data_IF_659878272508
#
_entry.id   IF_659878272508
#
_cell.length_a   1.000
_cell.length_b   1.000
_cell.length_c   1.000
_cell.angle_alpha   90.00
_cell.angle_beta   90.00
_cell.angle_gamma   90.00
#
_symmetry.space_group_name_H-M   'P 1'
#
loop_
_entity.id
_entity.type
_entity.pdbx_description
1 polymer ?
#
# COMPACT_ATOMS: atom_id res chain seq x y z
N UNK A 1 -11.08 -22.66 -17.77
CA UNK A 1 -10.57 -21.91 -19.23
C UNK A 1 -9.85 -20.62 -18.55
N UNK A 2 -8.50 -20.89 -19.55
CA UNK A 2 -7.76 -19.64 -19.15
C UNK A 2 -8.19 -18.46 -19.61
N UNK A 3 -8.36 -17.24 -19.27
CA UNK A 3 -8.94 -15.90 -19.90
C UNK A 3 -7.72 -14.96 -20.17
N UNK A 4 -7.96 -14.91 -21.46
CA UNK A 4 -6.83 -14.12 -22.19
C UNK A 4 -6.38 -13.02 -21.73
N UNK A 5 -5.21 -12.77 -21.52
CA UNK A 5 -4.43 -11.00 -20.88
C UNK A 5 -4.99 -10.11 -21.89
N UNK A 6 -6.40 -9.34 -21.91
CA UNK A 6 -6.69 -8.12 -22.78
C UNK A 6 -6.39 -7.19 -21.94
N UNK A 7 -6.30 -6.04 -22.51
CA UNK A 7 -5.86 -4.88 -22.15
C UNK A 7 -6.78 -3.94 -21.06
N UNK A 8 -7.93 -4.57 -21.54
CA UNK A 8 -9.34 -3.91 -20.83
C UNK A 8 -9.23 -4.56 -19.85
N UNK A 9 -9.01 -5.91 -19.46
CA UNK A 9 -8.46 -6.70 -17.70
C UNK A 9 -7.41 -5.97 -17.31
N UNK A 10 -6.49 -5.68 -18.06
CA UNK A 10 -5.65 -5.16 -17.30
C UNK A 10 -5.96 -3.54 -16.66
N UNK A 11 -6.17 -2.64 -17.77
CA UNK A 11 -7.16 -1.84 -16.89
C UNK A 11 -7.92 -1.70 -15.97
N UNK A 12 -9.08 -2.87 -15.51
CA UNK A 12 -9.76 -2.61 -14.51
C UNK A 12 -9.07 -2.98 -13.17
N UNK A 13 -8.58 -3.92 -13.33
CA UNK A 13 -7.32 -4.63 -12.63
C UNK A 13 -6.07 -3.39 -11.86
N UNK A 14 -5.89 -2.78 -12.85
CA UNK A 14 -5.07 -1.30 -12.15
C UNK A 14 -5.70 -0.41 -11.55
N UNK A 15 -7.30 -0.26 -12.34
CA UNK A 15 -8.35 0.58 -11.71
C UNK A 15 -8.72 0.08 -10.55
N UNK A 16 -8.41 -0.94 -9.73
CA UNK A 16 -8.86 -1.29 -8.57
C UNK A 16 -7.71 -1.08 -7.52
N UNK A 17 -6.61 -1.62 -8.24
CA UNK A 17 -5.52 -1.45 -7.28
C UNK A 17 -5.20 0.51 -7.40
N UNK A 18 -5.37 1.24 -8.34
CA UNK A 18 -5.06 2.39 -7.85
C UNK A 18 -5.42 3.10 -7.16
N UNK A 19 -7.19 3.45 -6.94
CA UNK A 19 -8.21 3.85 -6.38
C UNK A 19 -8.12 3.10 -4.82
N UNK A 20 -7.83 1.79 -4.55
CA UNK A 20 -7.56 1.20 -3.51
C UNK A 20 -5.84 1.77 -2.79
N UNK A 21 -5.05 2.00 -3.22
CA UNK A 21 -3.99 2.47 -2.70
C UNK A 21 -3.87 3.91 -2.88
N UNK A 22 -4.70 4.85 -3.71
CA UNK A 22 -4.38 6.21 -3.56
C UNK A 22 -5.26 6.42 -1.93
N UNK A 23 -6.66 5.70 -1.75
CA UNK A 23 -7.47 6.22 -0.71
C UNK A 23 -6.72 5.64 0.46
N UNK A 24 -6.06 4.23 0.69
CA UNK A 24 -4.81 3.94 1.84
C UNK A 24 -3.76 4.73 1.91
N UNK A 25 -2.98 5.24 1.13
CA UNK A 25 -1.86 6.48 1.16
C UNK A 25 -2.21 7.66 1.33
N UNK A 26 -3.54 8.18 1.08
CA UNK A 26 -4.07 9.08 1.80
C UNK A 26 -4.60 9.04 2.70
N UNK A 27 -5.16 8.33 3.88
CA UNK A 27 -5.35 8.30 4.92
C UNK A 27 -4.20 7.88 5.65
N UNK A 28 -3.65 7.06 5.44
CA UNK A 28 -2.04 6.83 6.77
C UNK A 28 -1.39 7.99 6.04
N UNK A 29 -1.33 8.81 5.09
CA UNK A 29 -0.58 10.10 4.87
C UNK A 29 -1.42 11.28 6.14
N UNK A 30 -2.47 11.18 5.69
CA UNK A 30 -3.43 12.21 7.14
C UNK A 30 -3.02 11.79 8.56
N UNK A 31 -2.92 10.32 8.87
CA UNK A 31 -2.76 10.20 10.04
C UNK A 31 -1.17 10.23 10.29
N UNK A 32 -0.52 9.78 9.80
CA UNK A 32 0.85 9.81 9.63
C UNK A 32 1.34 11.08 10.05
N UNK A 33 0.57 12.09 8.89
CA UNK A 33 0.86 13.12 8.86
C UNK A 33 1.11 14.30 10.08
N UNK A 34 -0.24 13.99 10.81
CA UNK A 34 -0.86 14.91 11.93
C UNK A 34 0.33 14.13 13.28
N UNK A 35 0.34 13.00 13.07
CA UNK A 35 0.88 12.52 14.64
C UNK A 35 2.74 13.28 14.30
N UNK A 36 3.08 12.66 13.03
CA UNK A 36 4.66 13.18 12.89
C UNK A 36 4.61 14.46 13.51
N UNK A 37 3.66 15.93 12.34
CA UNK A 37 3.96 17.37 12.82
C UNK A 37 3.64 17.87 14.27
N UNK A 38 2.76 16.99 15.04
CA UNK A 38 3.03 16.60 16.36
C UNK A 38 4.20 16.71 17.30
N UNK A 39 5.09 15.74 17.02
CA UNK A 39 5.82 15.04 17.32
C UNK A 39 6.63 16.50 17.27
N UNK A 40 7.12 16.66 15.56
CA UNK A 40 7.90 17.62 15.45
C UNK A 40 7.61 18.72 15.76
N UNK A 41 6.68 19.36 15.89
CA UNK A 41 6.50 20.31 16.64
C UNK A 41 6.92 20.35 18.13
N UNK A 42 6.38 19.54 18.65
CA UNK A 42 6.81 19.64 20.17
C UNK A 42 8.23 19.28 20.27
N UNK A 43 9.10 18.35 20.15
CA UNK A 43 10.76 18.24 20.04
C UNK A 43 11.35 19.91 19.30
N UNK A 44 10.96 20.21 18.68
CA UNK A 44 11.63 21.22 17.99
C UNK A 44 11.09 22.78 19.02
N UNK A 45 10.15 22.63 19.48
CA UNK A 45 10.04 23.78 20.15
C UNK A 45 10.76 24.04 21.70
N UNK A 46 11.38 22.28 22.23
CA UNK A 46 11.72 22.39 23.26
C UNK A 46 13.32 22.21 22.98
N UNK A 47 13.53 21.62 21.40
CA UNK A 47 15.12 21.08 21.79
C UNK A 47 15.93 22.20 21.05
N UNK A 48 15.63 23.44 20.28
CA UNK A 48 16.25 24.52 19.77
C UNK A 48 16.95 24.05 18.73
N UNK A 49 17.07 22.68 18.33
CA UNK A 49 17.50 21.67 17.26
C UNK A 49 17.51 21.81 15.92
N UNK A 50 18.69 21.52 15.05
CA UNK A 50 18.20 21.41 14.08
C UNK A 50 17.11 20.38 12.87
N UNK A 51 16.65 20.97 12.20
CA UNK A 51 15.60 20.22 11.39
C UNK A 51 15.49 18.97 10.97
N UNK A 52 17.50 18.65 10.56
CA UNK A 52 17.70 17.45 10.12
C UNK A 52 17.77 16.33 10.44
N UNK A 53 18.21 15.82 11.56
CA UNK A 53 17.97 14.45 12.00
C UNK A 53 16.28 13.95 12.71
N UNK A 54 15.51 14.79 12.53
CA UNK A 54 14.53 14.71 12.73
C UNK A 54 13.49 13.77 11.20
N UNK A 55 13.51 14.80 10.08
CA UNK A 55 13.08 14.23 8.90
C UNK A 55 13.78 12.91 8.53
N UNK A 56 14.94 12.93 8.38
CA UNK A 56 15.55 11.15 8.02
C UNK A 56 14.63 10.21 8.94
N UNK A 57 14.38 10.24 10.06
CA UNK A 57 13.81 9.37 10.86
C UNK A 57 12.61 9.36 10.25
N UNK A 58 12.14 10.28 10.07
CA UNK A 58 10.85 10.59 9.47
C UNK A 58 10.16 9.24 8.18
N UNK A 59 10.88 9.91 7.13
CA UNK A 59 11.16 9.35 5.65
C UNK A 59 11.16 8.23 6.06
N UNK A 60 12.29 7.79 6.45
CA UNK A 60 12.66 6.07 6.49
C UNK A 60 11.27 5.44 7.12
N UNK A 61 11.12 5.72 8.11
CA UNK A 61 9.40 5.21 8.69
C UNK A 61 8.40 5.26 8.01
N UNK A 62 8.06 6.46 7.54
CA UNK A 62 7.35 6.27 5.75
C UNK A 62 7.17 5.54 4.80
N UNK A 63 8.73 5.86 4.53
CA UNK A 63 9.40 4.32 3.08
C UNK A 63 8.52 2.73 3.66
N UNK A 64 8.78 2.43 5.20
CA UNK A 64 8.91 0.93 5.05
C UNK A 64 7.33 1.06 5.68
N UNK A 65 6.44 1.99 5.94
CA UNK A 65 4.77 1.65 6.24
C UNK A 65 4.05 1.95 4.72
N UNK A 66 4.80 2.68 3.98
CA UNK A 66 4.59 2.57 2.69
C UNK A 66 4.54 1.49 1.43
N UNK A 67 5.72 0.58 1.88
CA UNK A 67 5.89 -0.53 1.21
C UNK A 67 4.92 -1.66 1.77
N UNK A 68 4.78 -1.56 3.17
CA UNK A 68 3.78 -2.56 3.56
C UNK A 68 2.39 -2.01 3.64
N UNK A 69 2.01 -0.94 3.06
CA UNK A 69 0.76 -0.61 2.48
C UNK A 69 0.48 -0.76 0.96
N UNK A 70 1.86 -0.98 0.42
CA UNK A 70 1.58 -1.75 -1.02
C UNK A 70 1.25 -2.88 -0.95
N UNK A 71 1.88 -3.92 0.03
CA UNK A 71 1.77 -5.34 -0.08
C UNK A 71 0.00 -5.66 0.55
N UNK A 72 -0.56 -4.71 1.22
CA UNK A 72 -1.64 -4.85 1.94
C UNK A 72 -3.12 -4.78 0.76
N UNK A 73 -2.31 -3.53 -0.38
CA UNK A 73 -3.30 -3.27 -1.35
C UNK A 73 -3.06 -3.89 -2.68
N UNK A 74 -2.26 -5.07 -2.74
CA UNK A 74 -2.00 -6.16 -3.70
C UNK A 74 -2.86 -7.34 -3.02
N UNK A 75 -3.18 -7.84 -1.45
CA UNK A 75 -3.40 -8.56 -1.06
C UNK A 75 -5.28 -8.36 -1.18
N UNK A 76 -5.64 -7.01 -1.12
CA UNK A 76 -7.48 -6.69 -1.48
C UNK A 76 -7.59 -6.83 -2.90
N UNK A 77 -6.45 -6.24 -3.60
CA UNK A 77 -6.95 -6.79 -5.17
C UNK A 77 -7.27 -8.61 -5.72
N UNK A 78 -5.77 -9.39 -5.12
CA UNK A 78 -6.10 -10.76 -5.57
C UNK A 78 -7.74 -11.08 -4.53
N UNK A 79 -8.26 -10.60 -3.89
CA UNK A 79 -9.64 -10.98 -3.12
C UNK A 79 -10.38 -10.23 -3.77
N UNK A 80 -10.17 -9.30 -4.84
CA UNK A 80 -11.96 -8.90 -5.49
C UNK A 80 -12.25 -9.62 -6.69
N UNK A 81 -13.64 -9.61 -6.40
CA UNK A 81 -14.51 -10.32 -7.88
C UNK A 81 -14.52 -9.05 -8.74
N UNK A 82 -13.66 -9.40 -9.93
CA UNK A 82 -13.78 -8.54 -11.05
C UNK A 82 -15.47 -8.99 -11.93
N UNK A 83 -17.05 -9.24 -11.40
CA UNK A 83 -17.75 -10.09 -12.15
C UNK A 83 -17.14 -10.79 -13.44
N UNK A 84 -16.58 -11.10 -14.21
CA UNK A 84 -15.98 -11.90 -15.42
C UNK A 84 -15.52 -12.43 -14.69
N UNK A 85 -14.63 -12.07 -14.01
CA UNK A 85 -13.08 -12.96 -13.51
C UNK A 85 -12.61 -12.90 -12.07
N UNK A 86 -11.77 -13.45 -11.67
CA UNK A 86 -11.17 -13.36 -10.33
C UNK A 86 -9.61 -13.90 -10.47
N UNK A 87 -8.86 -12.97 -9.66
CA UNK A 87 -7.26 -13.74 -9.35
C UNK A 87 -7.24 -14.43 -8.63
N UNK A 88 -6.36 -15.37 -9.01
CA UNK A 88 -6.70 -16.71 -8.16
C UNK A 88 -5.14 -17.37 -8.44
N UNK A 89 -4.81 -17.49 -7.04
CA UNK A 89 -3.21 -18.21 -7.26
C UNK A 89 -3.27 -19.73 -7.67
N UNK A 90 -3.24 -20.21 -8.50
CA UNK A 90 -3.29 -21.95 -9.14
C UNK A 90 -1.65 -22.23 -8.84
N UNK A 91 -1.85 -23.59 -7.85
CA UNK A 91 -0.21 -23.86 -7.86
C UNK A 91 0.00 -25.14 -9.18
N UNK A 92 1.24 -24.44 -9.74
CA UNK A 92 1.86 -25.23 -10.65
C UNK A 92 2.42 -26.43 -10.02
N UNK A 93 2.37 -27.10 -9.18
CA UNK A 93 2.90 -28.24 -8.52
C UNK A 93 1.72 -28.95 -8.35
N UNK A 94 1.35 -30.47 -8.47
CA UNK A 94 0.53 -31.63 -8.77
C UNK A 94 0.50 -31.51 -6.63
N UNK A 95 -0.30 -31.02 -5.99
CA UNK A 95 -0.59 -31.00 -4.67
C UNK A 95 -0.78 -32.52 -4.52
N UNK A 96 0.02 -33.07 -3.93
CA UNK A 96 -0.07 -34.61 -2.91
C UNK A 96 -1.35 -34.97 -2.57
N UNK A 97 -1.72 -35.82 -2.85
CA UNK A 97 -3.18 -36.07 -2.15
C UNK A 97 -2.65 -36.02 -0.49
N UNK A 98 -3.52 -35.23 0.47
CA UNK A 98 -3.56 -35.73 1.87
C UNK A 98 -4.69 -36.97 2.31
#
# INVERSE_FOLDING_TARGET
MELEMTWHRVIRVWWAYFWRALVLTMTASALFGIVAGIVIATVLSKAGASTEIPQLVLASIASVVGLALSLLTMKFVLGCNFGEFRIALVSNSPRPPR
#
